data_IF_576982643803
#
_entry.id   IF_576982643803
#
_cell.length_a   1.000
_cell.length_b   1.000
_cell.length_c   1.000
_cell.angle_alpha   90.00
_cell.angle_beta   90.00
_cell.angle_gamma   90.00
#
_symmetry.space_group_name_H-M   'P 1'
#
loop_
_entity.id
_entity.type
_entity.pdbx_description
1 polymer ?
#
# COMPACT_ATOMS: atom_id res chain seq x y z
N UNK A 1 -26.05 -1.56 53.38
CA UNK A 1 -25.42 0.31 52.61
C UNK A 1 -24.23 0.21 52.38
N UNK A 2 -23.03 -0.25 53.18
CA UNK A 2 -21.73 -0.42 53.13
C UNK A 2 -20.83 -0.63 51.91
N UNK A 3 -21.15 -1.65 51.63
CA UNK A 3 -20.47 -2.64 51.07
C UNK A 3 -20.44 -2.11 49.27
N UNK A 4 -20.95 -1.45 48.77
CA UNK A 4 -21.03 -0.95 47.21
C UNK A 4 -19.73 0.25 47.09
N UNK A 5 -20.17 0.80 48.26
CA UNK A 5 -18.40 2.16 48.12
C UNK A 5 -17.15 0.93 48.15
N UNK A 6 -16.76 -0.01 48.12
CA UNK A 6 -15.78 -0.29 47.99
C UNK A 6 -14.89 -0.65 46.74
N UNK A 7 -16.06 -0.54 45.73
CA UNK A 7 -15.47 -1.60 44.65
C UNK A 7 -15.33 -0.75 43.81
N UNK A 8 -14.94 1.06 43.94
CA UNK A 8 -14.72 1.84 43.36
C UNK A 8 -12.85 2.64 43.05
N UNK A 9 -12.64 1.74 44.05
CA UNK A 9 -11.17 1.87 44.12
C UNK A 9 -9.96 1.47 43.07
N UNK A 10 -10.04 0.33 42.81
CA UNK A 10 -9.16 -0.35 41.59
C UNK A 10 -9.13 0.07 40.16
N UNK A 11 -7.55 0.70 40.19
CA UNK A 11 -6.89 0.71 39.11
C UNK A 11 -7.41 2.20 38.15
N UNK A 12 -6.92 3.46 38.46
CA UNK A 12 -6.78 5.00 38.04
C UNK A 12 -6.14 5.79 38.47
N UNK A 13 -5.23 6.29 38.52
CA UNK A 13 -4.46 7.64 39.02
C UNK A 13 -5.51 8.37 39.36
N UNK A 14 -5.19 9.39 40.32
CA UNK A 14 -6.48 10.36 40.80
C UNK A 14 -6.40 11.61 39.93
N UNK A 15 -5.19 11.67 38.70
CA UNK A 15 -5.49 12.81 37.67
C UNK A 15 -5.92 11.73 36.56
N UNK A 16 -6.07 10.77 35.98
CA UNK A 16 -6.41 9.53 34.59
C UNK A 16 -7.37 9.44 34.56
N UNK A 17 -8.47 9.75 35.54
CA UNK A 17 -9.72 9.19 35.81
C UNK A 17 -10.77 9.77 34.20
N UNK A 18 -11.57 9.47 33.95
CA UNK A 18 -12.36 9.54 32.48
C UNK A 18 -12.76 11.32 32.40
N UNK A 19 -13.30 11.47 34.22
CA UNK A 19 -13.58 12.96 34.34
C UNK A 19 -12.59 14.07 34.02
N UNK A 20 -11.28 13.39 34.33
CA UNK A 20 -9.85 14.48 34.25
C UNK A 20 -9.60 14.46 33.24
N UNK A 21 -9.40 13.39 32.04
CA UNK A 21 -9.51 13.53 30.61
C UNK A 21 -10.16 14.60 29.88
N UNK A 22 -11.46 14.28 30.18
CA UNK A 22 -12.82 14.94 29.63
C UNK A 22 -12.37 16.57 30.11
N UNK A 23 -11.89 16.92 31.08
CA UNK A 23 -11.82 18.11 31.72
C UNK A 23 -10.32 18.52 30.99
N UNK A 24 -9.50 17.80 30.58
CA UNK A 24 -8.27 18.42 30.10
C UNK A 24 -8.25 18.53 28.62
N UNK A 25 -9.24 17.49 28.13
CA UNK A 25 -9.46 17.84 26.61
C UNK A 25 -10.57 18.33 26.38
N UNK A 26 -11.30 19.41 27.08
CA UNK A 26 -12.21 19.86 26.97
C UNK A 26 -12.89 21.52 27.31
N UNK A 27 -11.72 21.31 29.07
CA UNK A 27 -12.38 21.99 29.97
C UNK A 27 -11.35 23.18 29.81
N UNK A 28 -11.82 23.66 30.72
CA UNK A 28 -11.14 25.44 31.04
C UNK A 28 -9.96 25.99 29.84
N UNK A 29 -8.60 25.24 30.24
CA UNK A 29 -7.57 25.46 29.53
C UNK A 29 -8.27 25.81 27.74
N UNK A 30 -8.92 25.07 26.93
CA UNK A 30 -8.90 25.27 25.97
C UNK A 30 -10.13 26.43 25.38
N UNK A 31 -10.88 26.91 26.53
CA UNK A 31 -12.34 27.95 26.81
C UNK A 31 -11.24 29.09 26.04
N UNK A 32 -11.85 29.82 24.95
CA UNK A 32 -11.67 30.62 24.47
C UNK A 32 -10.56 30.55 23.51
N UNK A 33 -10.35 29.24 22.38
CA UNK A 33 -9.33 29.21 21.40
C UNK A 33 -10.03 29.31 20.58
N UNK A 34 -9.68 29.63 19.50
CA UNK A 34 -10.27 29.27 18.23
C UNK A 34 -10.60 27.75 17.71
N UNK A 35 -11.53 27.35 17.16
CA UNK A 35 -11.57 26.23 16.35
C UNK A 35 -10.42 26.25 15.26
N UNK A 36 -10.03 24.80 15.57
CA UNK A 36 -9.00 24.32 14.78
C UNK A 36 -9.68 24.70 13.26
N UNK A 37 -8.67 25.05 12.20
CA UNK A 37 -9.49 25.45 10.96
C UNK A 37 -9.80 23.94 10.11
N UNK A 38 -10.88 23.62 10.10
CA UNK A 38 -11.65 22.86 9.32
C UNK A 38 -12.71 22.17 10.05
N UNK A 39 -12.86 22.75 11.19
CA UNK A 39 -13.85 22.45 12.31
C UNK A 39 -15.30 22.81 11.76
N UNK A 40 -15.20 23.90 11.01
CA UNK A 40 -16.33 24.36 10.97
C UNK A 40 -17.65 23.97 10.12
N UNK A 41 -17.75 22.87 9.51
CA UNK A 41 -17.90 22.03 8.86
C UNK A 41 -18.34 20.52 9.43
N UNK A 42 -19.71 20.10 8.63
CA UNK A 42 -19.90 18.59 8.94
C UNK A 42 -18.84 17.99 8.74
N UNK A 43 -18.13 17.00 9.67
CA UNK A 43 -17.53 15.89 9.36
C UNK A 43 -17.89 14.97 8.21
N UNK A 44 -18.07 14.38 7.31
CA UNK A 44 -18.56 13.31 6.49
C UNK A 44 -18.87 11.93 7.12
N UNK A 45 -20.03 11.71 7.38
CA UNK A 45 -20.43 10.52 7.88
C UNK A 45 -18.94 9.24 7.57
N UNK A 46 -19.02 8.53 8.21
CA UNK A 46 -18.14 7.15 8.46
C UNK A 46 -18.90 6.41 6.81
N UNK A 47 -20.22 6.86 6.79
CA UNK A 47 -20.80 5.69 5.71
C UNK A 47 -20.92 7.04 4.09
N UNK A 48 -20.19 8.00 4.53
CA UNK A 48 -19.90 9.00 3.24
C UNK A 48 -18.73 8.32 2.25
N UNK A 49 -19.26 7.86 1.26
CA UNK A 49 -18.05 7.49 0.08
C UNK A 49 -17.44 8.76 -0.54
N UNK A 50 -16.48 9.29 -0.86
CA UNK A 50 -16.27 10.71 -1.52
C UNK A 50 -16.60 10.33 -3.75
N UNK A 51 -17.34 10.75 -3.70
CA UNK A 51 -17.26 10.81 -5.20
C UNK A 51 -16.51 10.49 -5.74
N UNK A 52 -16.31 9.64 -7.08
CA UNK A 52 -15.26 9.29 -7.61
C UNK A 52 -14.75 10.09 -8.27
N UNK A 53 -13.22 9.96 -8.44
CA UNK A 53 -12.67 11.53 -9.70
C UNK A 53 -13.42 11.33 -11.23
N UNK A 54 -12.92 12.11 -11.48
CA UNK A 54 -13.22 12.23 -13.23
C UNK A 54 -12.04 11.32 -13.85
N UNK A 55 -12.27 10.02 -14.73
CA UNK A 55 -11.04 9.37 -15.74
C UNK A 55 -10.72 10.09 -16.88
N UNK A 56 -11.08 11.75 -16.69
CA UNK A 56 -10.32 11.87 -18.26
C UNK A 56 -11.30 11.27 -19.48
N UNK A 57 -10.63 11.95 -21.07
CA UNK A 57 -11.33 11.21 -22.16
C UNK A 57 -10.78 10.03 -22.11
N UNK A 58 -11.03 9.03 -23.23
CA UNK A 58 -10.47 7.85 -23.36
C UNK A 58 -8.92 7.37 -24.45
N UNK A 59 -9.16 9.14 -24.81
CA UNK A 59 -8.08 9.61 -26.20
C UNK A 59 -6.68 9.31 -25.10
N UNK A 60 -7.27 10.74 -24.40
CA UNK A 60 -5.80 11.14 -23.32
C UNK A 60 -5.59 9.12 -21.91
N UNK A 61 -6.22 8.60 -21.79
CA UNK A 61 -5.81 7.53 -21.32
C UNK A 61 -5.27 6.91 -21.90
N UNK A 62 -5.88 6.61 -23.32
CA UNK A 62 -4.87 5.54 -24.39
C UNK A 62 -3.20 6.91 -24.72
N UNK A 63 -2.94 8.04 -24.71
CA UNK A 63 -2.04 8.42 -24.81
C UNK A 63 -1.33 8.45 -23.85
N UNK A 64 -1.66 8.49 -22.67
CA UNK A 64 -0.97 7.85 -21.21
C UNK A 64 -0.36 6.71 -21.29
N UNK A 65 -0.87 5.23 -21.78
CA UNK A 65 -0.75 4.04 -21.43
C UNK A 65 0.45 3.96 -22.75
N UNK A 66 0.25 5.05 -23.85
CA UNK A 66 1.32 4.24 -24.67
C UNK A 66 2.35 4.96 -24.80
N UNK A 67 2.52 6.51 -24.16
CA UNK A 67 3.56 6.52 -23.03
C UNK A 67 4.45 6.23 -22.46
N UNK A 68 3.55 5.40 -21.36
CA UNK A 68 4.36 5.09 -20.43
C UNK A 68 4.74 3.77 -20.86
N UNK A 69 4.04 3.00 -22.06
CA UNK A 69 4.65 2.00 -22.62
C UNK A 69 5.93 1.87 -23.16
N UNK A 70 6.12 2.78 -23.99
CA UNK A 70 7.76 3.70 -24.51
C UNK A 70 8.70 4.34 -23.80
N UNK A 71 8.43 4.82 -22.35
CA UNK A 71 8.71 4.89 -21.12
C UNK A 71 9.39 3.37 -20.56
N UNK A 72 8.85 2.31 -20.59
CA UNK A 72 9.92 1.45 -20.16
C UNK A 72 10.64 1.00 -21.36
N UNK A 73 10.27 0.66 -22.56
CA UNK A 73 10.80 -0.03 -23.60
C UNK A 73 11.90 0.94 -23.47
N UNK A 74 12.15 1.80 -23.48
CA UNK A 74 13.55 2.62 -23.30
C UNK A 74 14.45 2.26 -21.55
N UNK A 75 13.60 1.90 -20.55
CA UNK A 75 13.84 1.75 -19.65
C UNK A 75 14.41 0.00 -19.34
N UNK A 76 14.64 -0.64 -20.46
CA UNK A 76 14.99 -2.05 -20.44
C UNK A 76 16.14 -1.42 -21.12
N UNK A 77 16.82 -1.22 -21.52
CA UNK A 77 18.37 -0.78 -22.58
C UNK A 77 19.33 -0.18 -21.19
N UNK A 78 20.07 -1.19 -20.77
CA UNK A 78 21.04 -0.81 -19.68
C UNK A 78 21.53 0.97 -20.45
N UNK A 79 22.01 1.45 -18.63
CA UNK A 79 22.81 2.33 -18.75
C UNK A 79 23.69 2.64 -19.00
N UNK A 80 24.81 2.75 -20.17
CA UNK A 80 25.86 2.86 -20.14
C UNK A 80 26.79 3.16 -19.41
N UNK A 81 28.07 3.15 -18.51
CA UNK A 81 29.29 4.12 -17.84
C UNK A 81 29.35 5.35 -19.11
N UNK A 82 29.23 6.05 -18.43
CA UNK A 82 30.09 7.31 -19.62
C UNK A 82 28.82 7.96 -20.88
N UNK A 83 28.00 7.47 -20.73
CA UNK A 83 26.88 8.12 -21.45
C UNK A 83 26.44 8.88 -20.74
N UNK A 84 25.79 10.28 -21.47
CA UNK A 84 24.97 11.18 -20.71
C UNK A 84 23.68 10.94 -20.78
N UNK A 85 23.41 11.28 -19.64
CA UNK A 85 21.70 10.75 -18.64
C UNK A 85 20.87 11.42 -19.56
N UNK A 86 19.46 11.06 -20.29
CA UNK A 86 19.00 12.09 -20.40
C UNK A 86 18.19 13.29 -19.83
N UNK A 87 18.07 14.66 -19.86
CA UNK A 87 17.27 14.98 -19.09
C UNK A 87 16.34 14.99 -18.08
N UNK A 88 15.72 15.09 -17.41
CA UNK A 88 14.19 14.74 -16.68
C UNK A 88 13.35 15.12 -17.76
N UNK A 89 12.30 15.01 -17.42
CA UNK A 89 11.01 15.13 -18.26
C UNK A 89 10.74 16.81 -17.41
N UNK A 90 10.12 17.32 -18.22
CA UNK A 90 9.72 18.96 -17.80
C UNK A 90 8.42 18.64 -17.27
N UNK A 91 8.63 19.51 -16.22
CA UNK A 91 7.56 20.25 -14.92
C UNK A 91 7.54 18.95 -14.12
N UNK A 92 8.41 17.90 -13.95
CA UNK A 92 9.36 17.05 -12.35
C UNK A 92 9.27 17.64 -11.21
N UNK A 93 8.91 17.71 -10.41
CA UNK A 93 9.04 18.79 -9.21
C UNK A 93 10.23 18.95 -8.55
N UNK A 94 11.02 18.01 -9.10
CA UNK A 94 12.86 17.82 -8.92
C UNK A 94 13.73 18.34 -9.78
N UNK A 95 13.00 18.97 -10.89
CA UNK A 95 13.65 19.32 -12.02
C UNK A 95 14.78 20.58 -11.29
N UNK A 96 16.30 20.60 -11.24
CA UNK A 96 16.95 21.10 -10.58
C UNK A 96 17.58 20.97 -9.29
N UNK A 97 16.95 19.73 -8.38
CA UNK A 97 16.92 19.40 -7.07
C UNK A 97 17.94 18.51 -7.02
N UNK A 98 18.26 17.21 -8.19
CA UNK A 98 18.78 16.32 -7.61
C UNK A 98 19.86 16.40 -8.61
N UNK A 99 21.16 16.24 -8.09
CA UNK A 99 22.35 16.35 -9.38
C UNK A 99 22.23 15.17 -9.91
N UNK A 100 22.71 15.47 -11.74
CA UNK A 100 22.24 14.40 -12.53
C UNK A 100 23.87 13.50 -12.37
N UNK A 101 24.11 14.01 -11.46
CA UNK A 101 25.88 12.76 -12.19
C UNK A 101 25.56 12.49 -10.18
N UNK A 102 25.59 10.82 -10.01
CA UNK A 102 25.91 10.77 -8.62
C UNK A 102 27.45 11.27 -8.53
N UNK A 103 27.44 11.48 -7.06
CA UNK A 103 28.68 11.93 -6.77
C UNK A 103 30.15 10.48 -6.79
N UNK A 104 31.18 10.84 -7.13
CA UNK A 104 32.22 10.31 -7.20
C UNK A 104 32.33 9.26 -5.97
N UNK A 105 32.40 7.97 -6.47
CA UNK A 105 32.89 6.66 -5.27
C UNK A 105 33.88 7.49 -4.74
N UNK A 106 33.71 6.65 -3.28
CA UNK A 106 35.10 7.27 -2.49
C UNK A 106 36.04 6.18 -2.83
N UNK A 107 37.24 6.70 -3.22
CA UNK A 107 38.63 5.88 -3.48
C UNK A 107 39.05 5.12 -2.48
N UNK A 108 38.47 3.50 -2.30
CA UNK A 108 39.33 2.93 -1.41
C UNK A 108 40.87 2.64 -2.16
N UNK A 109 41.25 3.40 -1.03
CA UNK A 109 43.37 2.87 -1.47
C UNK A 109 43.01 1.56 -1.46
N UNK A 110 43.58 0.96 -2.76
CA UNK A 110 43.88 -0.41 -2.97
C UNK A 110 43.45 -1.40 -1.75
N UNK A 111 42.12 -1.95 -1.69
CA UNK A 111 42.15 -3.01 -1.12
C UNK A 111 42.44 -4.78 -2.31
N UNK A 112 42.82 -5.19 -1.29
CA UNK A 112 43.42 -6.24 -2.56
C UNK A 112 42.19 -7.19 -3.01
N UNK A 113 41.99 -7.73 -4.50
CA UNK A 113 41.23 -8.01 -5.18
C UNK A 113 40.65 -9.29 -4.44
N UNK A 114 39.92 -9.06 -4.42
CA UNK A 114 38.80 -11.01 -3.75
C UNK A 114 38.49 -11.23 -5.20
N UNK A 115 39.31 -12.72 -5.20
CA UNK A 115 38.84 -13.59 -6.31
C UNK A 115 37.89 -13.94 -5.89
N UNK A 116 36.59 -13.64 -7.35
CA UNK A 116 35.43 -14.30 -7.18
C UNK A 116 35.41 -16.12 -7.08
N UNK A 117 35.38 -16.90 -6.49
CA UNK A 117 35.49 -18.43 -6.42
C UNK A 117 34.01 -18.99 -7.64
N UNK A 118 34.94 -19.74 -8.29
CA UNK A 118 33.76 -20.50 -9.17
C UNK A 118 33.16 -21.35 -8.10
N UNK A 119 32.03 -21.70 -8.57
CA UNK A 119 31.00 -21.74 -7.73
C UNK A 119 31.35 -23.36 -7.08
N UNK A 120 32.41 -23.92 -8.11
CA UNK A 120 32.70 -25.39 -7.56
C UNK A 120 34.04 -25.31 -6.60
N UNK A 121 33.97 -25.03 -5.21
CA UNK A 121 34.52 -25.41 -4.51
C UNK A 121 34.82 -24.96 -3.09
N UNK A 122 34.01 -25.08 -2.36
CA UNK A 122 33.07 -25.34 -0.94
C UNK A 122 33.58 -26.45 -0.19
N UNK A 123 34.69 -27.30 -0.32
CA UNK A 123 34.54 -28.38 0.76
C UNK A 123 33.58 -28.43 1.99
N UNK A 124 32.77 -29.31 1.79
CA UNK A 124 31.53 -29.74 2.82
C UNK A 124 30.14 -29.71 2.65
N UNK A 125 29.64 -29.25 1.74
CA UNK A 125 28.30 -28.59 1.16
C UNK A 125 28.22 -30.07 -0.12
N UNK A 126 27.13 -30.35 0.56
CA UNK A 126 26.80 -31.30 -0.53
C UNK A 126 25.80 -31.20 -1.80
N UNK A 127 26.52 -31.52 -2.79
CA UNK A 127 25.65 -30.81 -4.28
C UNK A 127 24.01 -30.43 -4.03
N UNK A 128 23.29 -29.10 -4.45
CA UNK A 128 22.03 -28.73 -4.08
C UNK A 128 21.43 -29.94 -5.30
N UNK A 129 20.25 -30.46 -4.64
CA UNK A 129 19.21 -31.40 -5.42
C UNK A 129 18.92 -30.36 -7.07
N UNK A 130 18.88 -30.74 -7.95
CA UNK A 130 18.52 -30.00 -9.58
C UNK A 130 17.26 -29.55 -9.58
N UNK A 131 17.45 -28.00 -9.37
CA UNK A 131 16.25 -27.17 -9.16
C UNK A 131 15.19 -27.72 -10.42
N UNK A 132 14.09 -27.74 -10.02
CA UNK A 132 12.93 -28.74 -10.84
C UNK A 132 13.15 -27.28 -12.16
N UNK A 133 13.38 -28.45 -13.11
CA UNK A 133 13.34 -28.25 -14.73
C UNK A 133 12.21 -26.41 -14.84
N UNK A 134 12.20 -25.25 -15.33
CA UNK A 134 11.93 -24.63 -15.96
C UNK A 134 11.08 -25.07 -17.22
N UNK A 135 9.70 -24.77 -17.38
CA UNK A 135 8.94 -25.09 -18.26
C UNK A 135 9.74 -24.37 -19.40
N UNK A 136 10.27 -25.05 -20.58
CA UNK A 136 10.96 -24.62 -22.20
C UNK A 136 10.23 -23.71 -22.46
N UNK A 137 9.20 -23.09 -22.63
CA UNK A 137 8.81 -21.74 -23.16
C UNK A 137 7.59 -21.14 -22.09
N UNK A 138 8.08 -19.86 -21.71
CA UNK A 138 7.94 -19.13 -20.61
C UNK A 138 6.39 -18.55 -20.84
N UNK A 139 6.29 -18.21 -22.18
CA UNK A 139 5.09 -17.64 -23.04
C UNK A 139 3.98 -18.32 -23.44
N UNK A 140 4.45 -20.03 -23.32
CA UNK A 140 2.97 -20.90 -23.69
C UNK A 140 1.90 -20.49 -22.60
N UNK A 141 0.84 -20.40 -23.22
CA UNK A 141 -0.18 -20.32 -22.34
C UNK A 141 -0.42 -21.76 -21.39
N UNK A 142 -1.32 -21.73 -20.08
CA UNK A 142 -1.24 -23.02 -19.37
C UNK A 142 -2.06 -23.83 -19.85
N UNK A 143 -2.39 -25.20 -20.07
CA UNK A 143 -2.77 -26.21 -20.46
C UNK A 143 -4.68 -25.59 -19.73
N UNK A 144 -5.81 -25.21 -20.88
CA UNK A 144 -7.03 -25.66 -19.87
C UNK A 144 -7.13 -26.32 -19.16
N UNK A 145 -7.97 -25.62 -17.57
CA UNK A 145 -8.38 -27.25 -16.81
C UNK A 145 -9.29 -27.97 -17.33
N UNK A 146 -9.28 -29.44 -16.66
CA UNK A 146 -10.07 -30.19 -17.00
C UNK A 146 -11.44 -29.95 -16.54
N UNK A 147 -12.74 -30.38 -17.75
CA UNK A 147 -13.70 -29.75 -17.48
C UNK A 147 -14.67 -30.49 -16.42
N UNK A 148 -13.85 -30.99 -15.65
CA UNK A 148 -14.90 -31.17 -14.27
C UNK A 148 -14.61 -30.09 -13.98
N UNK A 149 -13.73 -28.98 -13.61
CA UNK A 149 -13.91 -27.65 -12.93
C UNK A 149 -14.62 -26.70 -13.35
N UNK A 150 -15.48 -26.78 -15.11
CA UNK A 150 -16.53 -26.09 -15.60
C UNK A 150 -17.84 -26.67 -15.22
N UNK A 151 -18.05 -27.43 -14.46
CA UNK A 151 -19.76 -27.53 -14.31
C UNK A 151 -20.52 -26.58 -13.68
N UNK A 152 -21.42 -26.25 -13.93
CA UNK A 152 -22.22 -25.50 -13.71
C UNK A 152 -23.08 -25.53 -12.17
N UNK A 153 -22.75 -24.43 -11.20
CA UNK A 153 -22.90 -24.65 -10.14
C UNK A 153 -24.79 -25.27 -9.92
N UNK A 154 -25.35 -25.85 -8.85
CA UNK A 154 -26.25 -26.11 -8.26
C UNK A 154 -27.27 -25.02 -8.43
N UNK A 155 -28.39 -25.06 -8.44
CA UNK A 155 -29.71 -23.85 -8.22
C UNK A 155 -29.43 -24.02 -6.68
N UNK A 156 -29.76 -22.58 -6.72
CA UNK A 156 -30.07 -22.17 -5.05
C UNK A 156 -31.81 -22.26 -4.55
N UNK A 157 -31.14 -22.90 -3.51
CA UNK A 157 -32.76 -23.19 -2.91
C UNK A 157 -33.75 -21.75 -2.83
N UNK A 158 -35.26 -22.21 -2.61
CA UNK A 158 -36.08 -21.09 -2.82
C UNK A 158 -35.81 -20.12 -1.73
N UNK A 159 -36.22 -18.68 -2.09
CA UNK A 159 -35.85 -18.02 -0.80
C UNK A 159 -37.60 -18.02 0.03
N UNK A 160 -37.36 -18.49 1.03
CA UNK A 160 -37.98 -17.98 2.39
C UNK A 160 -38.89 -17.01 2.95
N UNK A 161 -39.98 -17.05 2.90
CA UNK A 161 -40.76 -15.51 2.72
C UNK A 161 -40.58 -14.80 4.07
N UNK A 162 -39.80 -13.71 3.90
CA UNK A 162 -39.58 -13.01 5.24
C UNK A 162 -40.66 -12.52 5.10
N UNK A 163 -41.69 -12.54 6.01
CA UNK A 163 -43.19 -11.87 6.57
C UNK A 163 -42.79 -10.40 6.36
N UNK A 164 -43.32 -9.21 6.08
CA UNK A 164 -43.15 -8.11 6.72
C UNK A 164 -43.45 -7.76 8.03
N UNK A 165 -42.66 -6.74 8.55
CA UNK A 165 -43.23 -5.51 9.91
C UNK A 165 -44.08 -5.32 9.84
N UNK A 166 -44.83 -5.54 11.12
CA UNK A 166 -46.80 -4.77 11.07
C UNK A 166 -45.87 -3.32 11.59
N UNK A 167 -46.91 -2.64 10.43
CA UNK A 167 -46.70 -1.17 10.93
C UNK A 167 -47.09 -1.01 12.69
N UNK A 168 -45.93 0.86 12.82
CA UNK A 168 -45.52 0.90 14.09
C UNK A 168 -47.37 1.73 14.55
N UNK A 169 -47.81 1.31 15.78
CA UNK A 169 -48.76 1.77 16.05
C UNK A 169 -48.44 3.36 17.15
N UNK A 170 -49.58 4.24 16.54
CA UNK A 170 -49.75 5.12 17.32
C UNK A 170 -49.72 5.24 18.27
#
# INVERSE_FOLDING_TARGET
MLAALLLGGCVGSPTEGPVEFWRNAFGAPLEGRPLPPGTEGAYPSIASVPPAPPRGAASEREALRDALADARSQSRTPVLPGRPVPPPPAGAESAGQVPLAPPRPPRLSAAPPVPRGSPDAAPGLAPAPAAPDLPADPGAPPAPPPAEFMAPSPPAPPAGGMAAPPPPRL
#
